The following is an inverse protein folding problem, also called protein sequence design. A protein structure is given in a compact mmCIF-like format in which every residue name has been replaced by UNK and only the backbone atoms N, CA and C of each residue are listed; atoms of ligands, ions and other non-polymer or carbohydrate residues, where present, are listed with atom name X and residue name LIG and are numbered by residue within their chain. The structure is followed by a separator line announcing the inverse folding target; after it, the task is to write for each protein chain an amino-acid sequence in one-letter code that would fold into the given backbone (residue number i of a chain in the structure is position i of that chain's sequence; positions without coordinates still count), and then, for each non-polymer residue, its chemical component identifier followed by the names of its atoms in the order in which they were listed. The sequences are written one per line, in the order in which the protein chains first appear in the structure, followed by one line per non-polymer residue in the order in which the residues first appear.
data_IF_755961648639
#
_entry.id   IF_755961648639
#
_cell.length_a   1.000
_cell.length_b   1.000
_cell.length_c   1.000
_cell.angle_alpha   90.00
_cell.angle_beta   90.00
_cell.angle_gamma   90.00
#
_symmetry.space_group_name_H-M   'P 1'
#
loop_
_entity.id
_entity.type
_entity.pdbx_description
1 polymer ?
#
# COMPACT_ATOMS: atom_id res chain seq x y z
N UNK A 1 19.40 3.44 12.10
CA UNK A 1 18.04 3.49 12.61
C UNK A 1 16.79 3.69 11.65
N UNK A 2 15.88 2.36 11.37
CA UNK A 2 14.98 2.23 10.59
C UNK A 2 13.94 3.94 11.67
N UNK A 3 13.01 4.26 10.75
CA UNK A 3 12.26 5.46 11.90
C UNK A 3 11.04 5.20 10.77
N UNK A 4 10.18 4.24 11.72
CA UNK A 4 8.44 4.22 11.38
C UNK A 4 7.60 4.91 11.86
N UNK A 5 6.66 5.56 11.39
CA UNK A 5 5.70 6.63 11.27
C UNK A 5 4.70 5.67 13.16
N UNK A 6 5.03 7.08 13.94
CA UNK A 6 4.40 6.46 15.33
C UNK A 6 2.72 6.93 15.03
N UNK A 7 2.05 6.02 14.59
CA UNK A 7 0.39 5.98 14.52
C UNK A 7 0.67 6.18 13.28
N UNK A 8 -1.08 7.13 12.76
CA UNK A 8 -1.80 6.90 11.66
C UNK A 8 -0.80 8.30 10.57
N UNK A 9 -0.64 7.78 9.58
CA UNK A 9 -0.13 8.61 8.33
C UNK A 9 -1.09 8.67 7.40
N UNK A 10 -1.64 9.91 7.29
CA UNK A 10 -2.43 10.35 6.03
C UNK A 10 -1.68 10.51 5.01
N UNK A 11 -2.36 9.96 3.92
CA UNK A 11 -2.65 10.03 2.37
C UNK A 11 -3.17 10.23 1.60
N UNK A 12 -3.04 11.34 -0.08
CA UNK A 12 -4.32 11.35 -0.80
C UNK A 12 -4.09 10.23 -1.89
N UNK A 13 -4.86 9.68 -1.85
CA UNK A 13 -5.20 8.70 -3.31
C UNK A 13 -5.53 9.80 -4.47
N UNK A 14 -5.08 9.12 -5.30
CA UNK A 14 -5.65 9.60 -6.89
C UNK A 14 -6.35 8.21 -7.71
N UNK A 15 -7.15 8.26 -8.01
CA UNK A 15 -7.56 7.37 -9.37
C UNK A 15 -7.57 8.01 -10.85
N UNK A 16 -6.67 7.28 -11.78
CA UNK A 16 -6.59 7.56 -13.31
C UNK A 16 -8.38 8.29 -13.47
N UNK A 17 -8.54 9.34 -13.98
CA UNK A 17 -9.75 9.48 -14.97
C UNK A 17 -9.89 9.11 -15.52
N UNK A 18 -10.85 8.25 -15.71
CA UNK A 18 -11.61 7.96 -17.14
C UNK A 18 -11.58 8.98 -18.32
N UNK A 19 -11.77 8.63 -19.64
CA UNK A 19 -11.48 9.23 -20.73
C UNK A 19 -13.52 10.58 -20.55
N UNK A 20 -12.86 11.56 -20.50
CA UNK A 20 -13.68 12.71 -20.07
C UNK A 20 -14.90 12.60 -18.55
N UNK A 21 -13.87 12.07 -17.67
CA UNK A 21 -14.31 12.02 -16.35
C UNK A 21 -13.20 12.76 -15.54
N UNK A 22 -13.25 13.25 -14.44
CA UNK A 22 -12.40 14.24 -12.97
C UNK A 22 -11.56 12.90 -12.52
N UNK A 23 -10.36 13.48 -12.26
CA UNK A 23 -10.00 12.54 -11.33
C UNK A 23 -10.17 12.37 -9.95
N UNK A 24 -10.63 11.17 -9.75
CA UNK A 24 -11.08 11.09 -8.77
C UNK A 24 -9.85 11.04 -7.14
N UNK A 25 -10.36 11.86 -6.38
CA UNK A 25 -9.47 12.33 -4.79
C UNK A 25 -10.00 11.64 -4.11
N UNK A 26 -9.51 11.00 -2.78
CA UNK A 26 -9.73 10.34 -1.35
C UNK A 26 -8.29 10.52 -0.40
N UNK A 27 -8.90 10.41 0.96
CA UNK A 27 -8.02 10.42 1.61
C UNK A 27 -7.97 9.08 2.12
N UNK A 28 -6.40 8.64 2.66
CA UNK A 28 -6.82 7.49 3.04
C UNK A 28 -5.72 7.95 4.02
N UNK A 29 -5.90 6.72 5.25
CA UNK A 29 -4.09 6.48 6.43
C UNK A 29 -3.98 4.65 6.44
N UNK A 30 -2.74 5.15 6.72
CA UNK A 30 -1.99 4.06 7.01
C UNK A 30 -1.34 3.91 8.45
N UNK A 31 -1.88 2.95 9.16
CA UNK A 31 -0.93 2.49 10.57
C UNK A 31 0.20 1.65 10.42
N UNK A 32 1.18 1.53 10.87
CA UNK A 32 2.40 0.39 11.22
C UNK A 32 2.12 -0.27 12.66
N UNK A 33 1.79 -1.06 12.45
CA UNK A 33 1.52 -2.05 13.97
C UNK A 33 2.52 -3.00 14.14
N UNK A 34 3.19 -3.52 13.64
CA UNK A 34 4.50 -4.00 13.70
C UNK A 34 5.41 -3.98 12.61
N UNK A 35 6.79 -3.81 12.90
CA UNK A 35 8.13 -4.32 12.12
C UNK A 35 9.26 -4.83 12.46
N UNK A 36 9.81 -5.33 11.50
CA UNK A 36 11.09 -6.22 11.87
C UNK A 36 12.13 -6.03 10.76
N UNK A 37 13.08 -6.52 10.30
CA UNK A 37 14.25 -6.09 9.13
C UNK A 37 13.57 -6.64 8.28
N UNK A 38 12.67 -7.62 7.45
CA UNK A 38 12.03 -7.62 6.76
C UNK A 38 10.80 -8.18 6.90
N UNK A 39 9.83 -7.48 7.41
CA UNK A 39 8.40 -7.68 7.42
C UNK A 39 8.05 -6.48 8.11
N UNK A 40 7.05 -5.86 7.37
CA UNK A 40 5.96 -4.50 8.09
C UNK A 40 4.52 -4.97 7.99
N UNK A 41 3.78 -5.05 9.58
CA UNK A 41 2.22 -5.04 9.55
C UNK A 41 1.44 -4.15 9.43
N UNK A 42 0.44 -3.73 8.44
CA UNK A 42 0.01 -2.32 7.96
C UNK A 42 -1.56 -2.29 8.76
N UNK A 43 -2.24 -1.38 8.95
CA UNK A 43 -3.43 -1.26 8.52
C UNK A 43 -3.76 0.04 7.56
N UNK A 44 -4.78 -0.19 6.71
CA UNK A 44 -4.63 0.40 5.68
C UNK A 44 -6.65 0.74 5.57
N UNK A 45 -6.26 2.19 5.65
CA UNK A 45 -8.21 2.76 5.53
C UNK A 45 -8.50 3.76 4.51
N UNK A 46 -9.53 3.63 3.51
CA UNK A 46 -9.83 4.82 2.49
C UNK A 46 -10.79 4.23 2.06
N UNK A 47 -11.66 4.91 1.84
CA UNK A 47 -12.92 5.21 0.64
C UNK A 47 -13.75 3.96 1.93
N UNK A 48 -14.07 4.12 2.80
CA UNK A 48 -14.98 3.11 3.55
C UNK A 48 -14.15 1.43 4.07
N UNK A 49 -13.32 1.30 3.72
CA UNK A 49 -12.72 0.20 3.60
C UNK A 49 -11.40 0.21 4.83
N UNK A 50 -11.09 -0.95 5.41
CA UNK A 50 -10.22 -1.40 6.25
C UNK A 50 -9.26 -2.43 5.83
N UNK A 51 -8.31 -2.54 5.54
CA UNK A 51 -7.15 -3.45 5.06
C UNK A 51 -6.09 -3.76 6.04
N UNK A 52 -6.50 -5.19 6.58
CA UNK A 52 -4.90 -5.73 7.11
C UNK A 52 -4.25 -6.10 6.16
N UNK A 53 -2.75 -5.65 6.19
CA UNK A 53 -1.75 -6.38 5.32
C UNK A 53 -0.63 -6.58 6.14
N UNK A 54 0.33 -7.12 5.37
CA UNK A 54 1.73 -7.61 5.77
C UNK A 54 2.53 -7.53 4.58
N UNK A 55 3.67 -6.66 4.28
CA UNK A 55 4.82 -6.28 3.71
C UNK A 55 5.86 -7.54 3.77
N UNK A 56 6.55 -8.53 3.24
CA UNK A 56 7.73 -8.85 3.75
C UNK A 56 8.69 -8.85 2.36
N UNK A 57 10.22 -9.44 2.86
CA UNK A 57 10.64 -9.36 1.96
C UNK A 57 11.42 -10.84 1.61
N UNK A 58 11.98 -11.72 0.87
CA UNK A 58 12.50 -13.20 0.18
C UNK A 58 14.10 -12.41 -0.59
N UNK A 59 14.35 -13.55 -0.92
CA UNK A 59 15.45 -13.78 -1.99
C UNK A 59 15.28 -13.00 -3.29
N UNK A 60 14.31 -12.79 -3.49
CA UNK A 60 14.23 -12.38 -5.58
C UNK A 60 13.03 -10.89 -4.89
N UNK A 61 12.68 -10.72 -4.10
CA UNK A 61 11.90 -9.24 -3.87
C UNK A 61 10.86 -9.17 -3.01
N UNK A 62 10.27 -8.54 -2.49
CA UNK A 62 9.06 -8.10 -1.78
C UNK A 62 8.11 -8.50 -2.18
N UNK A 63 6.72 -8.85 -0.96
CA UNK A 63 5.34 -9.33 -1.47
C UNK A 63 4.60 -8.77 -0.77
N UNK A 64 3.07 -8.37 -0.62
CA UNK A 64 2.35 -7.98 0.05
C UNK A 64 1.42 -9.24 0.31
N UNK A 65 1.07 -9.58 1.41
CA UNK A 65 -0.57 -10.46 1.79
C UNK A 65 -1.19 -9.68 2.28
N UNK A 66 -2.26 -9.75 2.20
CA UNK A 66 -3.62 -9.84 2.64
C UNK A 66 -4.84 -10.57 3.07
N UNK A 67 -4.58 -10.83 4.45
CA UNK A 67 -5.63 -12.22 4.95
C UNK A 67 -6.78 -11.74 4.87
N UNK A 68 -7.32 -10.77 4.72
CA UNK A 68 -8.58 -10.82 5.16
C UNK A 68 -9.05 -11.16 3.56
N UNK A 69 -8.57 -11.26 2.65
CA UNK A 69 -9.07 -11.29 1.11
C UNK A 69 -8.20 -12.56 0.61
N UNK A 70 -7.89 -13.57 1.42
CA UNK A 70 -6.88 -14.82 1.23
C UNK A 70 -5.96 -14.41 0.07
N UNK A 71 -5.02 -13.26 -0.25
CA UNK A 71 -4.93 -12.96 -1.14
C UNK A 71 -3.29 -12.99 -0.92
N UNK A 72 -2.44 -12.89 -1.51
CA UNK A 72 -0.90 -12.13 -1.79
C UNK A 72 -0.53 -11.94 -3.02
N UNK A 73 0.55 -10.73 -3.57
CA UNK A 73 1.20 -11.01 -4.13
C UNK A 73 3.18 -9.98 -4.26
N UNK A 74 3.57 -10.53 -5.39
CA UNK A 74 4.76 -9.58 -5.63
C UNK A 74 4.40 -7.98 -5.98
N UNK A 75 5.82 -7.25 -5.06
CA UNK A 75 5.27 -6.02 -5.45
C UNK A 75 6.48 -5.72 -5.76
N UNK A 76 6.45 -4.40 -7.08
CA UNK A 76 7.66 -3.66 -7.10
C UNK A 76 8.10 -2.83 -6.24
N UNK A 77 8.94 -1.62 -6.63
CA UNK A 77 9.38 -1.03 -5.17
C UNK A 77 7.92 -0.25 -4.54
N UNK A 78 8.24 -0.06 -3.25
CA UNK A 78 7.10 0.81 -2.34
C UNK A 78 6.90 1.92 -3.23
N UNK A 79 7.62 2.82 -3.78
CA UNK A 79 6.83 4.32 -4.19
C UNK A 79 6.26 3.93 -5.89
N UNK A 80 5.93 2.80 -6.43
CA UNK A 80 5.76 2.28 -7.68
C UNK A 80 3.94 2.32 -7.79
N UNK A 81 3.14 3.03 -8.27
CA UNK A 81 1.85 2.89 -7.50
C UNK A 81 1.11 2.31 -8.87
N UNK A 82 1.86 2.57 -10.32
CA UNK A 82 1.34 1.65 -11.27
C UNK A 82 1.30 0.44 -11.24
N UNK A 83 2.99 0.25 -10.87
CA UNK A 83 2.62 -1.87 -11.16
C UNK A 83 2.33 -2.07 -9.81
N UNK A 84 1.82 -1.73 -8.80
CA UNK A 84 1.71 -2.51 -7.70
C UNK A 84 0.18 -2.18 -7.91
N UNK A 85 -0.62 -1.26 -7.75
CA UNK A 85 -1.83 -1.18 -7.94
C UNK A 85 -2.31 -2.07 -9.10
N UNK A 86 -1.79 -2.02 -10.39
CA UNK A 86 -2.37 -3.54 -11.21
C UNK A 86 -2.02 -5.03 -10.65
N UNK A 87 -0.66 -4.86 -10.07
CA UNK A 87 -0.68 -6.14 -9.24
C UNK A 87 -1.78 -6.45 -8.40
N UNK A 88 -2.00 -5.34 -7.66
CA UNK A 88 -2.89 -5.54 -6.36
C UNK A 88 -4.84 -5.64 -7.59
N UNK A 89 -5.08 -4.90 -8.54
CA UNK A 89 -6.10 -4.83 -9.16
C UNK A 89 -6.60 -6.20 -9.49
N UNK A 90 -5.78 -7.45 -9.79
CA UNK A 90 -5.94 -8.74 -10.20
C UNK A 90 -6.73 -9.39 -8.75
N UNK A 91 -6.81 -9.02 -7.59
CA UNK A 91 -7.07 -9.51 -6.70
C UNK A 91 -8.44 -8.72 -5.81
N UNK A 92 -8.38 -7.98 -5.54
CA UNK A 92 -9.50 -6.80 -5.13
C UNK A 92 -9.70 -5.62 -6.54
N UNK A 93 -10.73 -5.04 -5.32
CA UNK A 93 -11.38 -3.70 -7.09
C UNK A 93 -10.47 -2.80 -7.13
N UNK A 94 -10.26 -1.98 -8.20
CA UNK A 94 -9.71 -1.18 -8.25
C UNK A 94 -9.39 0.53 -7.27
N UNK A 95 -10.42 0.72 -6.34
CA UNK A 95 -10.07 1.66 -5.85
C UNK A 95 -9.66 1.21 -4.41
N UNK A 96 -9.49 -0.22 -3.37
CA UNK A 96 -8.81 -0.71 -2.67
C UNK A 96 -7.15 -0.87 -3.36
N UNK A 97 -7.42 -1.41 -4.63
CA UNK A 97 -5.52 -1.24 -5.22
C UNK A 97 -5.00 -0.08 -5.31
N UNK A 98 -5.43 0.82 -5.76
CA UNK A 98 -4.95 2.40 -5.52
C UNK A 98 -4.76 2.73 -4.13
N UNK A 99 -6.11 2.63 -3.40
CA UNK A 99 -5.45 2.94 -2.04
C UNK A 99 -3.79 2.10 -1.53
N UNK A 100 -4.20 1.16 -1.43
CA UNK A 100 -3.09 -0.19 -0.70
C UNK A 100 -1.72 0.73 -1.78
N UNK A 101 -1.33 1.01 -3.09
CA UNK A 101 -0.55 1.17 -4.01
C UNK A 101 -0.23 2.56 -3.41
N UNK A 102 -1.18 3.81 -2.67
CA UNK A 102 -0.90 5.33 -2.99
C UNK A 102 -0.34 4.66 -0.97
N UNK A 103 -0.63 3.87 -0.14
CA UNK A 103 -0.19 3.68 0.86
C UNK A 103 1.30 3.09 1.50
N UNK A 104 1.83 2.22 -0.08
CA UNK A 104 3.21 2.37 -0.12
C UNK A 104 3.71 3.42 -0.40
N UNK A 105 3.38 3.68 -1.14
CA UNK A 105 3.97 5.22 -1.57
C UNK A 105 4.64 6.32 -0.67
N UNK A 106 3.32 6.18 0.53
CA UNK A 106 3.23 7.18 1.58
C UNK A 106 4.36 6.53 2.48
N UNK A 107 4.34 5.34 3.06
CA UNK A 107 5.41 4.70 3.70
C UNK A 107 6.99 4.51 3.05
N UNK A 108 6.79 4.53 1.79
CA UNK A 108 8.74 4.97 1.02
C UNK A 108 8.65 6.40 1.28
N UNK A 109 7.65 7.25 1.11
CA UNK A 109 8.30 8.92 1.24
C UNK A 109 8.36 8.86 2.36
N UNK A 110 7.61 8.45 3.67
CA UNK A 110 8.01 8.45 5.25
C UNK A 110 9.46 8.07 5.48
N UNK A 111 9.22 6.74 5.47
CA UNK A 111 10.71 5.89 5.55
C UNK A 111 12.19 6.07 4.81
N UNK A 112 12.01 6.78 3.63
CA UNK A 112 13.06 7.16 2.95
C UNK A 112 13.69 5.67 1.78
N UNK A 113 12.75 4.83 1.92
CA UNK A 113 13.14 3.80 1.30
C UNK A 113 11.73 2.99 0.46
N UNK A 114 12.70 2.16 -0.38
CA UNK A 114 11.21 1.12 -1.30
C UNK A 114 11.39 0.18 -1.38
N UNK A 115 12.16 -0.46 -0.42
CA UNK A 115 12.59 -1.92 -0.22
C UNK A 115 12.41 -1.93 1.49
N UNK A 116 11.67 -3.48 1.89
CA UNK A 116 12.24 -3.27 3.29
C UNK A 116 13.73 -3.95 3.51
#
# INVERSE_FOLDING_TARGET
MMVWPEGRMEFVCTAPAEEGKKEQRWLGEVMVKSHSMGMVELIIYGRDSCINAVIGKYMSGQYICIPDIDTGCPLSRLSDIFWNRERLSAHMNETDAATVAHALRALSGYTGRDWL
#
